data_IF_963845522421
#
_entry.id   IF_963845522421
#
_cell.length_a   1.000
_cell.length_b   1.000
_cell.length_c   1.000
_cell.angle_alpha   90.00
_cell.angle_beta   90.00
_cell.angle_gamma   90.00
#
_symmetry.space_group_name_H-M   'P 1'
#
loop_
_entity.id
_entity.type
_entity.pdbx_description
1 polymer ?
#
# COMPACT_ATOMS: atom_id res chain seq x y z
N UNK A 1 36.45 43.88 2.93
CA UNK A 1 35.24 42.62 1.61
C UNK A 1 34.30 42.73 2.27
N UNK A 2 32.96 42.82 1.31
CA UNK A 2 31.13 42.87 1.47
C UNK A 2 31.14 41.36 1.03
N UNK A 3 30.09 40.68 1.48
CA UNK A 3 29.42 39.55 1.37
C UNK A 3 29.28 39.16 -0.41
N UNK A 4 28.57 40.26 -0.80
CA UNK A 4 28.28 40.95 -2.28
C UNK A 4 29.55 40.35 -3.07
N UNK A 5 30.52 40.97 -3.02
CA UNK A 5 31.78 40.26 -4.00
C UNK A 5 31.98 38.87 -3.87
N UNK A 6 31.89 38.22 -2.81
CA UNK A 6 31.81 36.45 -3.06
C UNK A 6 30.54 35.88 -3.65
N UNK A 7 29.33 36.19 -3.78
CA UNK A 7 28.74 35.77 -4.24
C UNK A 7 28.26 35.47 -5.42
N UNK A 8 28.85 35.95 -6.20
CA UNK A 8 29.09 35.64 -7.91
C UNK A 8 30.45 34.99 -8.07
N UNK A 9 31.00 34.74 -7.06
CA UNK A 9 32.22 33.45 -7.51
C UNK A 9 31.70 31.92 -7.33
N UNK A 10 32.15 31.26 -7.96
CA UNK A 10 31.85 29.65 -8.28
C UNK A 10 32.55 29.14 -6.87
N UNK A 11 31.62 27.85 -6.79
CA UNK A 11 32.34 27.14 -5.38
C UNK A 11 33.68 26.91 -5.29
N UNK A 12 34.50 26.30 -6.59
CA UNK A 12 35.63 25.88 -6.50
C UNK A 12 36.60 27.20 -6.40
N UNK A 13 36.46 28.21 -7.30
CA UNK A 13 37.70 30.05 -6.65
C UNK A 13 36.98 30.30 -4.73
N UNK A 14 35.51 30.22 -4.30
CA UNK A 14 35.66 30.29 -2.85
C UNK A 14 36.29 29.38 -2.38
N UNK A 15 36.58 28.15 -2.85
CA UNK A 15 37.28 27.03 -2.09
C UNK A 15 39.05 27.77 -1.45
N UNK A 16 39.41 27.85 -3.30
CA UNK A 16 41.02 28.21 -3.41
C UNK A 16 41.11 29.24 -2.49
N UNK A 17 40.34 30.67 -2.34
CA UNK A 17 40.56 31.47 -2.32
C UNK A 17 40.52 31.48 -0.42
N UNK A 18 39.63 30.41 0.08
CA UNK A 18 39.24 30.32 1.38
C UNK A 18 40.73 29.77 2.48
N UNK A 19 41.54 29.14 1.37
CA UNK A 19 42.75 28.49 1.34
C UNK A 19 43.77 29.29 1.95
N UNK A 20 43.84 30.35 0.72
CA UNK A 20 44.73 31.27 1.16
C UNK A 20 44.16 32.51 2.10
N UNK A 21 43.43 32.89 2.17
CA UNK A 21 42.65 33.41 3.31
C UNK A 21 43.10 33.40 4.74
N UNK A 22 44.03 34.62 5.52
CA UNK A 22 44.70 34.75 6.80
C UNK A 22 43.32 35.20 7.47
N UNK A 23 42.79 36.14 6.69
CA UNK A 23 41.85 37.10 7.73
C UNK A 23 40.85 36.27 7.98
N UNK A 24 40.32 36.85 9.72
CA UNK A 24 39.27 35.26 10.46
C UNK A 24 38.15 36.17 9.61
N UNK A 25 37.64 37.33 9.50
CA UNK A 25 36.57 37.68 9.30
C UNK A 25 36.07 37.94 7.89
N UNK A 26 37.72 37.95 6.78
CA UNK A 26 37.42 38.00 5.40
C UNK A 26 36.86 35.94 4.98
N UNK A 27 37.30 35.29 6.26
CA UNK A 27 37.55 33.75 6.06
C UNK A 27 36.22 32.95 6.27
N UNK A 28 35.35 34.29 7.51
CA UNK A 28 34.09 34.01 7.87
C UNK A 28 33.05 34.20 6.84
N UNK A 29 33.22 35.23 6.07
CA UNK A 29 32.34 35.65 4.91
C UNK A 29 32.62 34.63 3.83
N UNK A 30 33.38 34.11 3.29
CA UNK A 30 33.97 33.40 1.99
C UNK A 30 32.92 31.86 2.49
N UNK A 31 33.43 31.35 3.81
CA UNK A 31 32.57 30.15 4.65
C UNK A 31 30.76 30.62 4.36
N UNK A 32 30.51 31.75 4.60
CA UNK A 32 29.66 32.00 4.37
C UNK A 32 29.11 32.20 2.68
N UNK A 33 29.40 32.80 2.29
CA UNK A 33 29.40 32.98 1.10
C UNK A 33 28.92 31.08 0.09
N UNK A 34 29.96 30.14 0.83
CA UNK A 34 30.31 28.89 -0.18
C UNK A 34 28.70 28.37 0.71
N UNK A 35 27.85 28.58 2.06
CA UNK A 35 26.59 28.08 2.42
C UNK A 35 26.23 28.51 1.78
N UNK A 36 26.12 29.93 1.75
CA UNK A 36 24.54 30.13 0.67
C UNK A 36 24.38 30.17 -0.74
N UNK A 37 25.74 29.69 -1.44
CA UNK A 37 25.68 29.36 -2.83
C UNK A 37 25.10 27.75 -2.49
N UNK A 38 25.94 27.16 -2.10
CA UNK A 38 24.68 25.69 -1.65
C UNK A 38 23.44 25.13 -1.63
N UNK A 39 22.80 26.74 -0.65
CA UNK A 39 21.04 26.67 -0.53
C UNK A 39 20.78 27.05 -1.34
N UNK A 40 21.29 28.34 -2.21
CA UNK A 40 20.29 28.10 -3.76
C UNK A 40 20.89 27.14 -4.71
N UNK A 41 21.86 26.55 -4.57
CA UNK A 41 21.70 25.59 -5.81
C UNK A 41 20.46 24.35 -5.61
N UNK A 42 20.02 24.27 -3.95
CA UNK A 42 19.51 22.98 -3.62
C UNK A 42 17.60 23.63 -3.82
N UNK A 43 17.51 25.10 -3.60
CA UNK A 43 16.43 25.48 -3.54
C UNK A 43 16.55 25.63 -5.09
N UNK A 44 17.17 25.91 -5.58
CA UNK A 44 17.17 26.20 -7.38
C UNK A 44 16.73 24.85 -7.89
N UNK A 45 17.43 23.88 -7.69
CA UNK A 45 16.88 21.94 -7.97
C UNK A 45 15.69 21.60 -7.14
N UNK A 46 15.22 21.59 -6.20
CA UNK A 46 13.91 21.75 -5.48
C UNK A 46 12.72 22.38 -6.69
N UNK A 47 12.92 23.80 -6.80
CA UNK A 47 12.06 24.50 -7.47
C UNK A 47 12.13 23.96 -9.11
N UNK A 48 12.95 23.56 -9.65
CA UNK A 48 13.02 22.71 -10.72
C UNK A 48 12.22 21.39 -10.90
N UNK A 49 12.02 20.71 -9.66
CA UNK A 49 11.58 19.63 -9.47
C UNK A 49 10.19 20.07 -9.43
N UNK A 50 9.84 20.74 -8.46
CA UNK A 50 8.87 21.68 -8.31
C UNK A 50 7.87 21.72 -9.28
N UNK A 51 8.39 22.63 -10.39
CA UNK A 51 8.01 22.93 -11.45
C UNK A 51 7.70 22.08 -12.20
N UNK A 52 8.43 20.33 -12.02
CA UNK A 52 8.03 19.35 -12.88
C UNK A 52 6.94 18.22 -11.84
N UNK A 53 6.81 19.06 -10.90
CA UNK A 53 5.95 17.94 -9.95
C UNK A 53 4.12 18.74 -10.00
N UNK A 54 4.28 20.03 -10.33
CA UNK A 54 3.60 20.90 -9.95
C UNK A 54 3.03 21.37 -11.94
N UNK A 55 2.30 20.51 -11.82
CA UNK A 55 1.11 20.98 -13.37
C UNK A 55 0.71 22.74 -12.90
N UNK A 56 1.53 23.67 -13.87
CA UNK A 56 0.98 25.15 -13.73
C UNK A 56 -0.64 24.84 -14.26
N UNK A 57 -1.25 25.40 -13.36
CA UNK A 57 -3.42 24.98 -13.35
C UNK A 57 -3.58 25.17 -14.48
N UNK A 58 -3.95 24.65 -15.44
CA UNK A 58 -4.77 24.35 -16.22
C UNK A 58 -6.08 23.29 -15.68
N UNK A 59 -5.96 23.24 -14.47
CA UNK A 59 -6.76 22.44 -13.82
C UNK A 59 -8.37 22.80 -13.23
N UNK A 60 -8.42 24.17 -13.18
CA UNK A 60 -10.02 25.06 -13.31
C UNK A 60 -10.83 24.67 -14.44
N UNK A 61 -10.72 23.82 -15.43
CA UNK A 61 -11.66 23.24 -16.23
C UNK A 61 -11.73 21.91 -16.36
N UNK A 62 -10.59 21.52 -15.79
CA UNK A 62 -10.63 19.58 -15.80
C UNK A 62 -10.61 19.04 -14.53
N UNK A 63 -11.03 19.42 -13.00
CA UNK A 63 -10.91 19.13 -12.38
C UNK A 63 -12.58 19.15 -12.28
N UNK A 64 -13.45 19.40 -13.25
CA UNK A 64 -15.03 19.08 -12.94
C UNK A 64 -15.57 17.97 -13.59
N UNK A 65 -14.60 17.41 -14.37
CA UNK A 65 -14.53 16.10 -15.39
C UNK A 65 -14.66 14.78 -14.42
N UNK A 66 -13.76 14.90 -13.30
CA UNK A 66 -13.02 13.81 -12.57
C UNK A 66 -13.84 13.70 -11.29
N UNK A 67 -15.18 14.89 -11.30
CA UNK A 67 -15.92 15.05 -9.59
C UNK A 67 -16.91 14.51 -10.55
N UNK A 68 -17.34 14.12 -11.62
CA UNK A 68 -18.73 14.18 -12.43
C UNK A 68 -18.66 12.28 -12.49
N UNK A 69 -17.37 11.61 -12.56
CA UNK A 69 -17.44 9.98 -12.25
C UNK A 69 -18.05 9.81 -10.92
N UNK A 70 -17.06 10.12 -9.72
CA UNK A 70 -17.29 10.65 -8.39
C UNK A 70 -18.75 10.53 -8.02
N UNK A 71 -19.44 11.17 -8.74
CA UNK A 71 -20.86 11.76 -8.26
C UNK A 71 -22.03 10.71 -9.11
N UNK A 72 -21.53 10.07 -10.30
CA UNK A 72 -22.52 8.92 -10.63
C UNK A 72 -22.49 7.49 -9.83
N UNK A 73 -20.52 6.90 -9.68
CA UNK A 73 -20.36 6.19 -8.37
C UNK A 73 -21.63 6.25 -7.38
N UNK A 74 -21.60 7.73 -6.50
CA UNK A 74 -22.55 8.01 -5.21
C UNK A 74 -24.04 7.08 -6.29
N UNK A 75 -24.38 8.08 -6.87
CA UNK A 75 -25.92 8.02 -7.14
C UNK A 75 -26.49 6.61 -7.66
N UNK A 76 -25.84 5.81 -8.29
CA UNK A 76 -25.65 4.53 -8.54
C UNK A 76 -25.79 3.64 -6.96
N UNK A 77 -24.96 3.98 -5.80
CA UNK A 77 -24.78 3.08 -4.57
C UNK A 77 -26.26 3.92 -3.63
N UNK A 78 -26.36 4.61 -4.19
CA UNK A 78 -27.45 5.52 -3.19
C UNK A 78 -29.05 4.77 -3.73
N UNK A 79 -29.09 4.51 -5.14
CA UNK A 79 -30.31 4.03 -5.69
C UNK A 79 -30.31 2.25 -5.20
N UNK A 80 -29.24 1.88 -5.30
CA UNK A 80 -28.53 0.29 -4.67
C UNK A 80 -29.20 -0.03 -3.08
N UNK A 81 -28.93 1.53 -2.41
CA UNK A 81 -29.06 1.29 -1.51
C UNK A 81 -30.98 1.18 -0.75
N UNK A 82 -31.37 2.10 -1.42
CA UNK A 82 -32.98 2.23 -1.27
C UNK A 82 -33.63 0.82 -2.00
N UNK A 83 -33.02 -0.01 -3.11
CA UNK A 83 -33.55 -1.16 -3.46
C UNK A 83 -33.79 -2.02 -2.35
N UNK A 84 -32.26 -2.40 -2.09
CA UNK A 84 -31.95 -3.43 -0.55
C UNK A 84 -32.67 -3.17 0.31
N UNK A 85 -32.90 -1.90 0.74
CA UNK A 85 -33.88 -1.57 1.88
C UNK A 85 -35.87 -2.38 1.53
N UNK A 86 -35.89 -2.48 0.22
CA UNK A 86 -37.36 -2.84 -0.12
C UNK A 86 -37.29 -4.57 0.00
N UNK A 87 -35.93 -5.21 0.34
CA UNK A 87 -36.00 -6.66 -0.19
C UNK A 87 -35.62 -6.97 1.07
N UNK A 88 -36.47 -8.36 1.54
CA UNK A 88 -36.17 -8.84 2.82
C UNK A 88 -36.17 -10.26 2.60
N UNK A 89 -35.97 -10.48 1.49
CA UNK A 89 -35.35 -12.30 1.34
C UNK A 89 -34.35 -12.34 0.91
N UNK A 90 -33.29 -12.93 1.92
CA UNK A 90 -32.01 -13.37 2.04
C UNK A 90 -31.72 -14.15 0.67
N UNK A 91 -32.12 -14.91 -0.06
CA UNK A 91 -32.01 -15.60 -1.26
C UNK A 91 -31.63 -14.36 -2.56
N UNK A 92 -32.28 -13.82 -2.91
CA UNK A 92 -32.60 -12.24 -4.01
C UNK A 92 -31.65 -11.91 -3.34
N UNK A 93 -31.29 -11.06 -2.07
CA UNK A 93 -29.86 -10.40 -2.02
C UNK A 93 -28.47 -11.47 -2.11
N UNK A 94 -28.32 -12.35 -2.18
CA UNK A 94 -27.42 -13.66 -2.04
C UNK A 94 -27.32 -13.79 -3.89
N UNK A 95 -28.42 -13.37 -4.46
CA UNK A 95 -28.14 -14.13 -5.97
C UNK A 95 -27.57 -12.09 -6.46
N UNK A 96 -27.78 -10.88 -5.82
CA UNK A 96 -27.47 -9.38 -5.92
C UNK A 96 -26.23 -9.55 -5.99
N UNK A 97 -25.75 -10.28 -4.60
CA UNK A 97 -24.14 -10.45 -4.06
C UNK A 97 -23.19 -11.02 -5.03
N UNK A 98 -23.53 -12.15 -5.52
CA UNK A 98 -22.78 -12.98 -6.64
C UNK A 98 -22.83 -12.47 -7.60
N UNK A 99 -23.70 -11.58 -8.27
CA UNK A 99 -23.68 -10.52 -9.67
C UNK A 99 -22.80 -9.52 -9.36
N UNK A 100 -22.80 -8.34 -8.16
CA UNK A 100 -22.17 -7.19 -8.36
C UNK A 100 -20.92 -7.76 -8.42
N UNK A 101 -20.21 -6.81 -9.23
CA UNK A 101 -18.61 -6.86 -9.65
C UNK A 101 -18.18 -5.88 -8.19
N UNK A 102 -18.27 -4.52 -7.91
CA UNK A 102 -17.79 -3.41 -7.49
C UNK A 102 -18.28 -3.87 -5.56
N UNK A 103 -17.17 -3.56 -4.66
CA UNK A 103 -16.96 -3.90 -3.00
C UNK A 103 -18.05 -2.72 -2.55
N UNK A 104 -18.22 -1.67 -3.07
CA UNK A 104 -19.15 -0.66 -2.02
C UNK A 104 -20.57 -1.58 -2.15
N UNK A 105 -20.77 -1.78 -3.46
CA UNK A 105 -21.90 -2.65 -3.94
C UNK A 105 -22.51 -4.48 -2.90
N UNK A 106 -21.41 -5.16 -3.11
CA UNK A 106 -21.30 -5.87 -2.12
C UNK A 106 -21.58 -5.63 -0.49
N UNK A 107 -20.43 -4.60 -0.29
CA UNK A 107 -20.80 -4.17 1.32
C UNK A 107 -22.23 -3.44 1.49
N UNK A 108 -23.08 -2.93 0.94
CA UNK A 108 -24.61 -2.60 1.21
C UNK A 108 -24.82 -3.85 0.93
N UNK A 109 -24.70 -5.02 0.26
CA UNK A 109 -25.98 -5.88 -0.18
C UNK A 109 -25.54 -7.08 1.26
N UNK A 110 -24.16 -7.22 1.55
CA UNK A 110 -23.92 -7.60 3.03
C UNK A 110 -24.40 -7.34 4.22
N UNK A 111 -24.56 -5.70 4.45
CA UNK A 111 -24.84 -5.25 5.43
C UNK A 111 -26.38 -5.50 5.33
N UNK A 112 -27.16 -5.59 4.61
CA UNK A 112 -28.49 -5.73 4.67
C UNK A 112 -29.04 -7.11 4.93
N UNK A 113 -28.13 -8.31 4.32
CA UNK A 113 -28.47 -9.73 4.91
C UNK A 113 -28.32 -9.83 6.23
N UNK A 114 -27.21 -9.08 6.77
CA UNK A 114 -27.14 -8.92 8.03
C UNK A 114 -27.80 -8.61 9.44
N UNK A 115 -28.92 -7.05 8.52
CA UNK A 115 -29.78 -6.74 9.24
C UNK A 115 -31.24 -7.55 9.44
N UNK A 116 -31.53 -8.36 7.73
CA UNK A 116 -32.52 -9.23 7.79
C UNK A 116 -32.32 -10.16 8.90
N UNK A 117 -30.75 -11.22 9.37
CA UNK A 117 -30.92 -12.15 9.90
C UNK A 117 -30.90 -11.82 11.11
N UNK A 118 -30.24 -10.39 11.57
CA UNK A 118 -30.44 -10.13 12.88
C UNK A 118 -32.16 -9.77 13.44
N UNK A 119 -32.95 -9.04 12.66
CA UNK A 119 -34.19 -9.16 12.66
C UNK A 119 -35.13 -10.26 13.05
N UNK A 120 -34.58 -11.83 12.25
CA UNK A 120 -35.30 -12.82 12.10
C UNK A 120 -35.12 -13.46 13.50
N UNK A 121 -33.79 -13.21 13.73
CA UNK A 121 -33.00 -13.93 15.40
C UNK A 121 -34.14 -12.65 16.53
N UNK A 122 -33.91 -11.74 16.80
CA UNK A 122 -35.22 -10.74 16.94
C UNK A 122 -36.19 -11.05 17.44
N UNK A 123 -37.41 -11.35 16.10
CA UNK A 123 -38.19 -12.35 15.88
C UNK A 123 -38.79 -13.85 16.93
N UNK A 124 -37.71 -14.25 16.46
CA UNK A 124 -37.39 -15.38 17.07
C UNK A 124 -36.56 -15.76 18.84
N UNK A 125 -36.21 -15.15 19.43
CA UNK A 125 -35.69 -14.50 20.85
C UNK A 125 -37.22 -13.82 21.65
N UNK A 126 -37.23 -15.25 22.68
CA UNK A 126 -38.71 -14.61 23.56
C UNK A 126 -37.76 -13.59 24.22
N UNK A 127 -38.38 -12.64 23.89
CA UNK A 127 -38.42 -11.38 25.17
C UNK A 127 -37.39 -11.76 26.13
N UNK A 128 -36.21 -10.81 26.33
CA UNK A 128 -35.18 -11.73 27.27
C UNK A 128 -35.17 -10.24 28.30
N UNK A 129 -36.50 -10.70 29.12
CA UNK A 129 -36.74 -9.45 29.99
C UNK A 129 -37.55 -10.39 31.14
N UNK A 130 -37.75 -11.36 30.93
CA UNK A 130 -38.07 -12.51 31.89
C UNK A 130 -37.36 -13.87 32.27
N UNK A 131 -37.39 -14.08 33.52
CA UNK A 131 -36.54 -14.77 33.65
C UNK A 131 -36.83 -16.50 33.41
N UNK A 132 -35.95 -17.39 32.79
CA UNK A 132 -36.27 -18.62 32.09
C UNK A 132 -36.01 -20.02 33.06
N UNK A 133 -36.27 -20.61 33.65
CA UNK A 133 -35.80 -21.93 34.73
C UNK A 133 -35.07 -22.47 33.56
N UNK A 134 -33.79 -23.10 34.56
CA UNK A 134 -33.02 -24.08 33.61
C UNK A 134 -33.32 -25.05 32.54
N UNK A 135 -34.91 -25.67 32.42
CA UNK A 135 -35.77 -26.41 31.97
C UNK A 135 -35.45 -26.12 30.49
N UNK A 136 -35.77 -25.34 29.86
CA UNK A 136 -36.56 -24.44 28.65
C UNK A 136 -34.96 -24.56 27.76
N UNK A 137 -33.98 -24.25 28.40
CA UNK A 137 -32.86 -24.12 27.53
C UNK A 137 -32.10 -25.69 27.19
N UNK A 138 -32.56 -26.58 27.42
CA UNK A 138 -32.58 -28.13 27.21
C UNK A 138 -33.16 -27.99 26.09
N UNK A 139 -34.56 -28.06 26.00
CA UNK A 139 -35.43 -28.44 24.99
C UNK A 139 -35.08 -27.75 23.64
N UNK A 140 -34.71 -26.20 23.70
CA UNK A 140 -34.72 -25.50 22.91
C UNK A 140 -33.09 -26.02 22.21
N UNK A 141 -31.78 -26.80 22.62
CA UNK A 141 -30.80 -27.43 22.29
C UNK A 141 -31.24 -28.78 21.82
N UNK A 142 -31.80 -29.24 22.60
CA UNK A 142 -31.99 -31.20 22.10
C UNK A 142 -33.01 -30.64 20.20
N UNK A 143 -33.70 -29.67 20.41
CA UNK A 143 -34.38 -29.50 18.97
C UNK A 143 -33.26 -28.75 17.82
N UNK A 144 -31.89 -28.47 18.31
CA UNK A 144 -31.27 -27.63 17.15
C UNK A 144 -30.21 -28.58 16.48
N UNK A 145 -30.17 -30.03 17.06
CA UNK A 145 -28.98 -31.21 16.87
C UNK A 145 -29.53 -31.82 16.15
N UNK A 146 -30.01 -31.53 15.08
CA UNK A 146 -30.58 -32.96 13.97
C UNK A 146 -30.41 -32.52 12.54
N UNK A 147 -29.20 -32.26 12.31
CA UNK A 147 -28.90 -32.24 10.62
C UNK A 147 -27.68 -32.80 10.54
N UNK A 148 -27.47 -34.17 10.17
CA UNK A 148 -26.65 -34.47 9.95
C UNK A 148 -25.55 -34.23 8.36
N UNK A 149 -24.34 -34.43 8.49
CA UNK A 149 -23.24 -35.91 8.70
C UNK A 149 -23.45 -36.24 6.84
N UNK A 150 -22.38 -35.34 6.18
CA UNK A 150 -21.56 -36.10 4.79
C UNK A 150 -20.42 -34.92 5.02
N UNK A 151 -19.36 -35.84 5.61
CA UNK A 151 -18.31 -35.44 5.64
C UNK A 151 -17.53 -36.44 4.94
N UNK A 152 -16.89 -36.41 3.82
CA UNK A 152 -15.72 -37.76 3.43
C UNK A 152 -14.35 -37.25 3.73
N UNK A 153 -13.74 -38.05 4.29
CA UNK A 153 -12.59 -38.09 4.99
C UNK A 153 -11.71 -38.19 3.95
N UNK A 154 -11.43 -36.90 3.70
CA UNK A 154 -9.93 -36.72 2.87
C UNK A 154 -8.12 -36.96 3.89
N UNK A 155 -7.71 -37.67 4.38
CA UNK A 155 -6.65 -37.94 5.45
C UNK A 155 -5.30 -36.73 4.75
N UNK A 156 -4.96 -35.98 5.20
CA UNK A 156 -3.54 -35.56 4.92
C UNK A 156 -2.71 -35.95 5.55
N UNK A 157 -1.01 -36.51 4.99
CA UNK A 157 0.04 -37.11 5.56
C UNK A 157 0.72 -36.27 6.54
N UNK A 158 1.08 -36.91 7.22
CA UNK A 158 2.01 -36.65 8.59
C UNK A 158 2.94 -36.22 8.23
N UNK A 159 3.64 -34.44 8.59
CA UNK A 159 4.67 -33.67 8.92
C UNK A 159 5.57 -34.12 9.81
N UNK A 160 6.55 -34.42 9.88
CA UNK A 160 7.14 -34.94 11.35
C UNK A 160 7.69 -32.94 11.79
N UNK A 161 7.31 -33.25 13.22
CA UNK A 161 7.96 -32.04 14.07
C UNK A 161 9.33 -31.98 14.39
N UNK A 162 9.88 -31.10 13.93
CA UNK A 162 11.86 -30.87 14.76
C UNK A 162 11.53 -29.43 15.52
N UNK A 163 11.29 -29.30 16.59
CA UNK A 163 12.13 -28.24 17.59
C UNK A 163 12.44 -26.79 17.31
N UNK A 164 12.29 -26.50 17.80
CA UNK A 164 11.87 -25.12 18.28
C UNK A 164 13.46 -24.77 19.03
N UNK A 165 14.13 -23.87 18.22
CA UNK A 165 15.51 -23.21 18.54
C UNK A 165 15.59 -21.54 18.00
N UNK A 166 15.76 -20.28 18.87
CA UNK A 166 15.32 -18.84 18.53
C UNK A 166 16.83 -18.42 18.11
N UNK A 167 16.52 -17.96 16.68
CA UNK A 167 17.47 -17.24 16.53
C UNK A 167 17.96 -16.30 17.28
N UNK A 168 18.96 -16.36 18.00
CA UNK A 168 19.94 -15.49 18.53
C UNK A 168 20.90 -15.34 16.87
N UNK A 169 20.99 -13.47 17.05
CA UNK A 169 22.45 -13.16 15.82
C UNK A 169 23.66 -13.23 16.47
N UNK A 170 24.60 -13.76 15.82
CA UNK A 170 26.20 -13.02 15.88
C UNK A 170 26.61 -13.18 14.26
N UNK A 171 27.36 -11.93 14.59
CA UNK A 171 28.58 -11.41 13.83
C UNK A 171 29.71 -12.06 13.46
N UNK A 172 30.07 -12.41 12.30
CA UNK A 172 31.66 -12.35 11.84
C UNK A 172 31.50 -12.22 10.20
N UNK A 173 32.31 -11.71 9.28
CA UNK A 173 33.62 -11.67 9.20
C UNK A 173 34.25 -13.11 8.29
N UNK A 174 34.64 -12.12 6.92
CA UNK A 174 35.59 -12.07 6.58
C UNK A 174 36.30 -14.05 5.62
N UNK A 175 35.64 -14.27 4.42
CA UNK A 175 36.71 -14.06 3.24
C UNK A 175 38.04 -15.35 3.61
N UNK A 176 37.74 -16.10 2.45
CA UNK A 176 39.10 -16.45 1.86
C UNK A 176 38.53 -17.91 0.66
N UNK A 177 39.79 -17.48 -0.58
CA UNK A 177 40.12 -18.05 -1.70
C UNK A 177 39.36 -19.20 -2.46
N UNK A 178 39.28 -18.15 -3.35
CA UNK A 178 39.70 -19.08 -4.55
C UNK A 178 40.69 -19.99 -4.80
N UNK A 179 40.24 -20.58 -6.46
CA UNK A 179 40.64 -21.56 -7.62
C UNK A 179 39.75 -22.29 -7.63
N UNK A 180 39.26 -21.79 -9.02
CA UNK A 180 38.92 -22.82 -10.26
C UNK A 180 39.18 -22.14 -11.69
N UNK A 181 40.49 -21.80 -11.84
CA UNK A 181 40.57 -21.29 -13.40
C UNK A 181 41.05 -22.72 -14.05
N UNK A 182 40.50 -22.32 -15.10
CA UNK A 182 41.15 -23.54 -16.59
C UNK A 182 39.49 -24.20 -16.93
N UNK A 183 39.15 -24.10 -18.28
CA UNK A 183 40.00 -22.99 -19.45
C UNK A 183 39.31 -23.93 -20.79
N UNK A 184 38.70 -22.75 -21.37
CA UNK A 184 38.22 -23.27 -22.53
C UNK A 184 37.84 -22.00 -23.55
N UNK A 185 38.53 -21.87 -24.65
CA UNK A 185 38.41 -20.66 -25.72
C UNK A 185 37.59 -19.90 -26.15
N UNK A 186 38.06 -18.65 -26.74
CA UNK A 186 37.37 -18.23 -27.45
C UNK A 186 36.39 -18.66 -28.82
N UNK A 187 35.54 -18.58 -29.31
CA UNK A 187 34.95 -18.65 -30.71
C UNK A 187 35.43 -17.47 -32.16
N UNK A 188 36.33 -17.63 -32.55
CA UNK A 188 36.64 -16.34 -33.45
C UNK A 188 35.58 -16.36 -34.65
N UNK A 189 35.38 -14.71 -34.85
CA UNK A 189 34.74 -14.20 -35.85
C UNK A 189 34.91 -15.05 -37.12
N UNK A 190 33.98 -15.68 -37.81
CA UNK A 190 34.13 -16.03 -39.55
C UNK A 190 33.22 -16.33 -39.74
N UNK A 191 32.41 -15.60 -39.97
CA UNK A 191 31.12 -15.72 -41.24
C UNK A 191 30.78 -14.70 -42.04
N UNK A 192 32.12 -14.28 -43.05
CA UNK A 192 31.37 -13.18 -44.06
C UNK A 192 30.78 -13.92 -45.02
N UNK A 193 29.20 -13.53 -45.36
CA UNK A 193 28.82 -13.84 -46.66
C UNK A 193 28.32 -12.49 -47.06
N UNK A 194 29.09 -12.05 -48.26
CA UNK A 194 28.83 -10.55 -48.83
C UNK A 194 28.48 -11.10 -50.39
N UNK A 195 27.69 -11.27 -50.91
CA UNK A 195 26.90 -11.01 -52.17
C UNK A 195 27.85 -10.78 -53.00
N UNK A 196 27.87 -11.44 -54.26
CA UNK A 196 28.02 -11.30 -55.86
C UNK A 196 27.62 -12.77 -56.56
#
# INVERSE_FOLDING_TARGET
MSLESYSALDESSLRALLDGTVDLDERRLIRSAIRELRRREIEDMEAALASKRFRPTRLKQQEDKENQHRSESSDNLDVLARKLQSIQDIDELTKMLRAASEYEERKLIRAAIRQIRDEQQQACEPQAGGVMEEGVLEIWLAMRGAEGSDRQTGSPPAVPQQSSLCCNGDVAKNNINQQQQQGLLPLTSQQRISLS
#
